data_IF_971586716444
#
_entry.id   IF_971586716444
#
_cell.length_a   1.000
_cell.length_b   1.000
_cell.length_c   1.000
_cell.angle_alpha   90.00
_cell.angle_beta   90.00
_cell.angle_gamma   90.00
#
_symmetry.space_group_name_H-M   'P 1'
#
loop_
_entity.id
_entity.type
_entity.pdbx_description
1 polymer ?
#
# COMPACT_ATOMS: atom_id res chain seq x y z
N UNK A 1 14.63 -9.95 11.82
CA UNK A 1 13.95 -9.89 10.45
C UNK A 1 15.17 -8.97 9.56
N UNK A 2 15.32 -8.56 8.57
CA UNK A 2 15.99 -7.86 7.78
C UNK A 2 14.75 -6.76 7.00
N UNK A 3 15.64 -5.27 7.61
CA UNK A 3 14.25 -4.33 6.66
C UNK A 3 15.40 -3.52 5.89
N UNK A 4 14.71 -2.56 5.19
CA UNK A 4 15.21 -1.40 4.43
C UNK A 4 14.85 -0.36 5.19
N UNK A 5 15.68 0.55 6.01
CA UNK A 5 15.29 1.58 6.46
C UNK A 5 15.54 2.96 5.98
N UNK A 6 15.34 4.09 5.84
CA UNK A 6 15.65 5.43 5.62
C UNK A 6 16.35 6.51 6.95
N UNK A 7 17.88 5.98 6.72
CA UNK A 7 18.04 6.46 7.84
C UNK A 7 18.76 8.23 8.14
N UNK A 8 18.77 8.49 6.87
CA UNK A 8 19.07 9.96 7.01
C UNK A 8 18.39 10.62 5.41
N UNK A 9 18.79 11.88 5.05
CA UNK A 9 18.47 12.37 3.57
C UNK A 9 19.72 11.93 2.66
N UNK A 10 18.89 10.95 1.61
CA UNK A 10 19.71 10.35 0.90
C UNK A 10 20.32 9.23 1.30
N UNK A 11 20.19 8.44 2.86
CA UNK A 11 20.98 7.64 3.15
C UNK A 11 20.10 6.07 3.18
N UNK A 12 19.62 4.88 3.02
CA UNK A 12 18.79 4.35 3.07
C UNK A 12 20.07 2.77 3.01
N UNK A 13 19.78 2.24 4.45
CA UNK A 13 20.11 0.92 4.70
C UNK A 13 19.32 -0.23 5.07
N UNK A 14 20.40 -1.62 5.43
CA UNK A 14 19.52 -2.79 5.63
C UNK A 14 20.12 -3.01 7.13
N UNK A 15 19.00 -2.72 8.01
CA UNK A 15 19.06 -2.97 9.10
C UNK A 15 18.26 -4.36 9.79
N UNK A 16 18.94 -4.95 10.62
CA UNK A 16 18.20 -5.93 11.56
C UNK A 16 17.42 -5.30 12.58
N UNK A 17 15.76 -5.76 12.47
CA UNK A 17 14.81 -5.25 13.67
C UNK A 17 14.20 -6.59 14.21
N UNK A 18 13.83 -5.89 15.05
CA UNK A 18 12.67 -7.37 16.00
C UNK A 18 11.65 -7.75 14.79
N UNK A 19 11.61 -8.94 14.33
CA UNK A 19 9.93 -9.39 14.31
C UNK A 19 8.61 -9.04 14.87
N UNK A 20 7.84 -8.11 14.98
CA UNK A 20 6.47 -7.66 15.58
C UNK A 20 5.89 -9.07 16.16
N UNK A 21 5.48 -9.01 17.04
CA UNK A 21 4.84 -9.93 18.07
C UNK A 21 2.85 -9.86 17.00
N UNK A 22 2.41 -10.96 16.60
CA UNK A 22 1.13 -11.11 16.82
C UNK A 22 -0.06 -11.24 17.48
N UNK A 23 -0.67 -9.85 17.57
CA UNK A 23 -1.79 -9.87 18.49
C UNK A 23 -2.86 -10.94 17.96
N UNK A 24 -3.97 -10.13 19.02
CA UNK A 24 -5.40 -11.45 18.54
C UNK A 24 -5.99 -10.50 17.11
N UNK A 25 -6.64 -11.56 16.10
CA UNK A 25 -7.14 -10.74 15.16
C UNK A 25 -5.69 -9.98 14.18
N UNK A 26 -4.65 -10.66 14.43
CA UNK A 26 -3.79 -10.51 13.35
C UNK A 26 -2.87 -11.27 12.53
N UNK A 27 -2.79 -11.16 11.64
CA UNK A 27 -1.67 -12.01 10.43
C UNK A 27 -0.57 -11.57 10.42
N UNK A 28 0.16 -12.29 10.19
CA UNK A 28 2.04 -12.47 9.90
C UNK A 28 2.26 -12.16 7.85
N UNK A 29 2.11 -11.10 7.33
CA UNK A 29 2.71 -11.36 5.82
C UNK A 29 4.27 -11.74 6.01
N UNK A 30 4.45 -12.89 4.89
CA UNK A 30 6.09 -12.64 4.40
C UNK A 30 5.86 -11.69 3.29
N UNK A 31 6.35 -10.65 3.18
CA UNK A 31 6.74 -9.55 1.92
C UNK A 31 7.18 -10.80 1.03
N UNK A 32 6.81 -10.53 -0.14
CA UNK A 32 7.75 -10.90 -1.70
C UNK A 32 7.92 -9.92 -2.52
N UNK A 33 7.18 -8.89 -2.43
CA UNK A 33 7.46 -7.68 -3.13
C UNK A 33 6.73 -6.13 -2.33
N UNK A 34 7.59 -5.36 -2.31
CA UNK A 34 7.13 -3.87 -2.31
C UNK A 34 7.58 -2.97 -3.58
N UNK A 35 6.70 -2.28 -3.87
CA UNK A 35 6.95 -1.38 -5.01
C UNK A 35 7.19 0.38 -4.03
N UNK A 36 7.98 0.93 -5.18
CA UNK A 36 8.60 2.27 -3.94
C UNK A 36 7.61 3.16 -4.71
N UNK A 37 6.56 4.11 -4.15
CA UNK A 37 5.89 5.25 -4.14
C UNK A 37 6.82 6.35 -4.48
N UNK A 38 6.43 7.68 -5.04
CA UNK A 38 6.99 8.68 -4.82
C UNK A 38 7.04 9.73 -4.04
N UNK A 39 6.40 9.00 -2.81
CA UNK A 39 6.11 9.23 -1.49
C UNK A 39 7.60 8.86 -0.62
N UNK A 40 7.80 7.62 -1.06
CA UNK A 40 9.52 6.93 -0.45
C UNK A 40 10.77 7.80 -1.08
N UNK A 41 10.36 8.36 -2.05
CA UNK A 41 11.61 9.14 -2.82
C UNK A 41 11.55 10.07 -2.12
N UNK A 42 10.84 10.87 -1.99
CA UNK A 42 10.48 12.39 -1.69
C UNK A 42 10.90 12.34 0.20
N UNK A 43 10.77 11.10 0.69
CA UNK A 43 11.22 11.29 2.29
C UNK A 43 12.67 11.03 2.12
N UNK A 44 13.13 10.14 1.12
CA UNK A 44 14.54 9.72 0.74
C UNK A 44 15.34 10.81 0.33
N UNK A 45 14.61 11.62 -0.13
CA UNK A 45 15.21 13.13 -1.19
C UNK A 45 15.64 14.10 0.10
N UNK A 46 14.70 13.81 1.57
CA UNK A 46 14.63 14.92 2.26
C UNK A 46 13.32 16.25 1.85
N UNK A 47 13.13 15.97 0.80
CA UNK A 47 11.91 16.88 0.33
C UNK A 47 10.35 16.72 1.37
N UNK A 48 10.88 15.83 1.87
CA UNK A 48 9.32 15.31 2.87
C UNK A 48 9.94 15.05 4.24
N UNK A 49 9.74 16.17 5.48
CA UNK A 49 10.53 16.00 7.12
C UNK A 49 9.69 15.81 8.04
N UNK A 50 8.32 15.16 8.04
CA UNK A 50 7.52 15.36 8.46
C UNK A 50 7.68 13.90 9.39
N UNK A 51 8.72 12.90 8.72
CA UNK A 51 9.20 11.84 9.57
C UNK A 51 10.45 11.73 9.81
N UNK A 52 11.26 11.38 11.21
CA UNK A 52 12.54 11.69 11.40
C UNK A 52 12.87 10.10 11.32
N UNK A 53 13.96 10.35 10.44
CA UNK A 53 14.87 8.76 10.58
C UNK A 53 15.21 8.74 11.51
N UNK A 54 15.66 7.03 11.98
CA UNK A 54 14.90 5.89 10.86
C UNK A 54 13.58 5.75 11.02
N UNK A 55 13.73 5.06 9.90
CA UNK A 55 11.80 4.27 9.63
C UNK A 55 12.07 3.62 8.45
N UNK A 56 11.11 2.78 8.60
CA UNK A 56 10.92 1.68 7.13
C UNK A 56 9.83 2.16 6.48
N UNK A 57 9.51 2.22 5.32
CA UNK A 57 8.22 2.78 4.73
C UNK A 57 8.24 1.48 3.81
N UNK A 58 7.41 1.62 2.73
CA UNK A 58 6.70 0.60 1.77
C UNK A 58 5.45 0.51 2.70
N UNK A 59 4.66 0.84 1.08
CA UNK A 59 2.88 0.60 1.52
C UNK A 59 2.37 0.20 0.23
N UNK A 60 3.02 0.05 -1.28
CA UNK A 60 2.52 -0.62 -1.86
C UNK A 60 3.10 -2.11 -1.95
N UNK A 61 2.55 -3.13 -1.07
CA UNK A 61 3.18 -4.33 -0.60
C UNK A 61 2.39 -5.60 -1.11
N UNK A 62 2.69 -6.68 -1.39
CA UNK A 62 2.30 -7.87 -2.06
C UNK A 62 2.84 -9.40 -1.18
N UNK A 63 2.46 -9.94 -0.60
CA UNK A 63 3.31 -11.41 -0.18
C UNK A 63 2.41 -12.28 -0.15
N UNK A 64 2.34 -13.32 1.09
CA UNK A 64 1.56 -14.70 1.55
C UNK A 64 1.33 -14.69 3.09
N UNK A 65 0.36 -14.91 3.49
CA UNK A 65 0.25 -15.10 4.90
C UNK A 65 1.04 -16.17 5.79
N UNK A 66 1.87 -16.09 6.25
CA UNK A 66 3.10 -16.62 6.77
C UNK A 66 2.21 -17.32 8.45
N UNK A 67 1.69 -16.26 9.11
CA UNK A 67 1.48 -16.75 10.43
C UNK A 67 -0.06 -16.03 10.67
N UNK A 68 -0.76 -16.98 11.89
CA UNK A 68 -2.11 -16.36 12.29
C UNK A 68 -2.22 -15.93 13.57
N UNK A 69 -2.80 -15.19 13.88
CA UNK A 69 -2.78 -14.59 15.17
C UNK A 69 -3.82 -15.06 15.78
N UNK A 70 -3.95 -14.89 17.62
CA UNK A 70 -5.42 -15.55 18.20
C UNK A 70 -6.17 -15.11 17.18
N UNK A 71 -7.55 -16.05 17.33
CA UNK A 71 -8.57 -15.62 16.83
C UNK A 71 -8.93 -15.55 15.32
N UNK A 72 -8.01 -15.76 14.35
CA UNK A 72 -7.55 -15.50 13.22
C UNK A 72 -8.30 -17.43 13.17
N UNK A 73 -9.27 -17.17 11.89
CA UNK A 73 -9.88 -18.80 11.20
C UNK A 73 -8.87 -18.68 9.89
N UNK A 74 -8.45 -20.36 10.06
CA UNK A 74 -7.49 -21.01 9.59
C UNK A 74 -8.16 -20.98 7.96
N UNK A 75 -9.44 -21.37 7.92
CA UNK A 75 -9.92 -21.79 6.39
C UNK A 75 -10.41 -20.16 5.99
N UNK A 76 -10.94 -18.83 6.43
CA UNK A 76 -10.95 -17.90 5.78
C UNK A 76 -9.57 -17.47 5.52
N UNK A 77 -8.37 -17.31 6.18
CA UNK A 77 -7.19 -17.08 6.07
C UNK A 77 -6.16 -17.59 5.94
N UNK A 78 -5.80 -18.89 4.80
CA UNK A 78 -5.23 -20.13 5.08
C UNK A 78 -3.64 -19.77 4.96
N UNK A 79 -2.90 -19.96 5.46
CA UNK A 79 -1.24 -20.05 5.29
C UNK A 79 -0.94 -20.49 3.46
N UNK A 80 -0.11 -19.28 3.11
CA UNK A 80 0.96 -19.56 2.06
C UNK A 80 -0.16 -18.74 1.29
N UNK A 81 -2.06 -18.15 1.20
CA UNK A 81 -2.55 -17.25 0.60
C UNK A 81 -2.29 -16.05 0.21
N UNK A 82 -2.18 -15.86 -1.03
CA UNK A 82 -0.99 -14.81 -1.41
C UNK A 82 -2.25 -13.28 -1.32
N UNK A 83 -1.81 -12.25 -0.73
CA UNK A 83 -1.99 -11.13 -0.34
C UNK A 83 -1.59 -10.29 -0.73
N UNK A 84 -2.34 -8.86 -0.71
CA UNK A 84 -2.03 -7.43 -0.31
C UNK A 84 -2.52 -6.72 0.49
N UNK A 85 -2.00 -5.62 0.77
CA UNK A 85 -2.06 -5.13 2.23
C UNK A 85 -2.57 -3.51 1.45
N UNK A 86 -3.43 -3.05 2.27
CA UNK A 86 -4.28 -1.81 2.79
C UNK A 86 -3.53 -1.31 4.32
N UNK A 87 -2.78 -0.43 3.71
CA UNK A 87 -1.59 0.23 4.84
C UNK A 87 -2.31 1.68 5.28
N UNK A 88 -3.44 1.66 4.87
CA UNK A 88 -4.09 2.86 5.32
C UNK A 88 -4.11 2.90 6.83
N UNK A 89 -4.06 4.08 7.68
CA UNK A 89 -3.98 4.63 9.26
C UNK A 89 -5.46 4.26 9.70
N UNK A 90 -5.38 3.18 10.90
CA UNK A 90 -6.64 2.54 11.51
C UNK A 90 -7.50 3.76 12.04
N UNK A 91 -8.23 3.32 11.12
CA UNK A 91 -9.42 5.01 11.56
C UNK A 91 -10.32 4.60 12.76
N UNK A 92 -10.73 5.66 13.42
CA UNK A 92 -11.13 5.71 14.47
C UNK A 92 -12.75 5.35 14.99
N UNK A 93 -13.04 5.28 13.88
CA UNK A 93 -14.85 4.52 13.47
C UNK A 93 -15.20 5.53 14.18
N UNK A 94 -15.09 6.93 15.04
CA UNK A 94 -16.32 7.83 15.57
C UNK A 94 -16.03 9.50 15.20
N UNK A 95 -15.06 9.74 14.11
CA UNK A 95 -15.38 10.70 14.01
C UNK A 95 -16.18 11.02 12.70
N UNK A 96 -16.11 12.37 12.12
CA UNK A 96 -16.99 12.97 11.00
C UNK A 96 -16.54 11.70 10.06
N UNK A 97 -15.58 12.23 9.66
CA UNK A 97 -15.10 11.13 8.29
C UNK A 97 -15.09 9.38 8.52
N UNK A 98 -14.63 9.58 9.70
CA UNK A 98 -15.41 7.57 9.47
C UNK A 98 -16.82 7.41 9.40
N UNK A 99 -17.18 8.07 10.05
CA UNK A 99 -18.69 7.54 10.05
C UNK A 99 -19.64 8.34 8.56
N UNK A 100 -18.88 9.01 7.37
CA UNK A 100 -19.14 9.41 6.11
C UNK A 100 -18.67 8.46 5.49
N UNK A 101 -17.92 7.23 6.30
CA UNK A 101 -17.12 6.29 5.17
C UNK A 101 -15.94 6.91 4.32
N UNK A 102 -15.43 8.06 4.62
CA UNK A 102 -14.03 8.64 4.71
C UNK A 102 -12.80 8.56 5.37
N UNK A 103 -12.74 7.05 5.81
CA UNK A 103 -11.82 6.79 6.56
C UNK A 103 -10.36 6.89 6.58
N UNK A 104 -9.83 7.54 4.97
CA UNK A 104 -8.82 7.56 4.35
C UNK A 104 -8.71 9.23 5.02
N UNK A 105 -9.95 9.97 5.87
CA UNK A 105 -9.41 11.09 6.26
C UNK A 105 -9.61 11.61 7.27
N UNK A 106 -9.51 10.32 8.21
CA UNK A 106 -9.44 9.86 9.93
C UNK A 106 -8.88 11.35 10.56
N UNK A 107 -9.35 12.43 11.40
CA UNK A 107 -8.27 13.15 12.29
C UNK A 107 -7.57 12.45 13.40
N UNK A 108 -7.92 10.95 14.00
CA UNK A 108 -7.49 10.53 15.07
C UNK A 108 -6.81 9.50 14.35
N UNK A 109 -6.51 9.30 12.83
CA UNK A 109 -5.63 7.91 12.70
C UNK A 109 -4.24 7.57 13.49
N UNK A 110 -4.21 6.84 13.45
CA UNK A 110 -2.81 6.52 14.70
C UNK A 110 -1.87 5.88 13.57
N UNK A 111 -0.95 6.78 13.33
CA UNK A 111 0.20 6.00 12.23
C UNK A 111 1.47 4.98 12.59
N UNK A 112 1.45 5.22 14.04
CA UNK A 112 2.56 4.39 14.76
C UNK A 112 1.90 3.05 15.17
N UNK A 113 2.39 1.99 14.71
CA UNK A 113 2.49 1.14 15.28
C UNK A 113 3.56 1.03 16.57
N UNK A 114 3.36 1.05 17.99
CA UNK A 114 4.66 1.22 18.56
C UNK A 114 5.15 0.03 19.14
N UNK A 115 4.85 -1.23 18.40
CA UNK A 115 5.15 -2.37 18.37
C UNK A 115 6.49 -2.63 17.63
N UNK A 116 6.60 -1.76 16.46
CA UNK A 116 7.88 -2.00 16.06
C UNK A 116 8.57 -0.90 16.12
N UNK A 117 10.20 -1.46 15.93
CA UNK A 117 11.05 -1.46 16.97
C UNK A 117 12.00 0.10 16.16
N UNK A 118 11.57 -0.10 14.50
CA UNK A 118 11.92 1.01 13.29
C UNK A 118 10.58 1.12 12.94
N UNK A 119 10.21 2.82 13.72
CA UNK A 119 8.68 3.06 12.77
C UNK A 119 8.48 3.67 11.57
N UNK A 120 7.19 3.11 11.20
CA UNK A 120 6.89 3.04 9.51
C UNK A 120 6.14 2.66 9.10
N UNK A 121 5.44 2.21 7.80
CA UNK A 121 4.78 1.43 6.88
C UNK A 121 5.39 0.13 6.71
N UNK A 122 6.31 -0.27 7.64
CA UNK A 122 6.60 -1.72 7.32
C UNK A 122 6.94 -2.77 6.29
N UNK A 123 6.42 -1.54 5.27
CA UNK A 123 6.26 -2.56 4.02
C UNK A 123 7.75 -3.06 3.20
N UNK A 124 8.90 -2.25 3.87
CA UNK A 124 10.78 -2.38 3.16
C UNK A 124 11.27 -3.71 4.00
N UNK A 125 10.30 -4.79 4.80
CA UNK A 125 10.71 -5.60 5.67
C UNK A 125 10.34 -6.98 5.04
N UNK A 126 11.01 -7.64 5.46
CA UNK A 126 10.82 -9.38 5.15
C UNK A 126 9.25 -9.54 5.61
N UNK A 127 8.86 -9.18 6.66
CA UNK A 127 7.89 -9.27 7.53
C UNK A 127 6.87 -7.98 7.57
N UNK A 128 5.33 -8.11 7.88
CA UNK A 128 4.45 -7.45 7.94
C UNK A 128 3.29 -7.33 8.27
N UNK A 129 2.98 -7.30 9.99
CA UNK A 129 2.02 -7.37 10.89
C UNK A 129 0.64 -6.75 9.76
N UNK A 130 0.31 -7.76 9.94
CA UNK A 130 -1.36 -6.65 9.51
C UNK A 130 -2.65 -7.21 10.08
N UNK A 131 -3.72 -5.93 10.80
CA UNK A 131 -5.38 -6.51 10.70
C UNK A 131 -5.79 -7.02 9.45
N UNK A 132 -6.83 -7.49 10.70
CA UNK A 132 -7.83 -8.49 9.03
C UNK A 132 -8.51 -7.50 8.06
N UNK A 133 -8.66 -6.29 8.28
CA UNK A 133 -9.35 -5.04 7.23
C UNK A 133 -8.18 -4.63 6.97
N UNK A 134 -7.26 -5.37 6.40
CA UNK A 134 -5.77 -4.50 5.77
C UNK A 134 -5.33 -5.45 5.15
N UNK A 135 -6.33 -6.85 5.10
CA UNK A 135 -5.51 -7.93 4.05
C UNK A 135 -7.12 -8.14 2.88
N UNK A 136 -6.26 -8.02 1.68
CA UNK A 136 -7.09 -8.22 0.21
C UNK A 136 -6.37 -9.38 -0.15
N UNK A 137 -7.15 -10.51 -0.20
CA UNK A 137 -6.66 -11.38 -0.90
C UNK A 137 -6.54 -11.01 -2.48
N UNK A 138 -5.79 -11.65 -3.38
CA UNK A 138 -5.32 -11.63 -4.76
C UNK A 138 -5.66 -13.39 -5.13
N UNK A 139 -5.71 -13.41 -6.80
CA UNK A 139 -5.72 -14.53 -7.57
C UNK A 139 -4.52 -15.21 -7.01
N UNK A 140 -4.54 -16.74 -7.16
CA UNK A 140 -3.61 -17.65 -6.63
C UNK A 140 -2.28 -17.44 -7.86
N UNK A 141 -2.72 -17.10 -9.12
CA UNK A 141 -1.90 -17.03 -10.43
C UNK A 141 -1.30 -15.74 -10.67
N UNK A 142 -1.83 -14.53 -10.05
CA UNK A 142 -1.39 -13.49 -9.98
C UNK A 142 0.10 -13.34 -9.40
N UNK A 143 1.09 -12.53 -10.28
CA UNK A 143 2.44 -12.88 -10.37
C UNK A 143 2.49 -11.54 -9.07
N UNK A 144 3.57 -11.27 -8.48
CA UNK A 144 3.94 -10.47 -7.27
C UNK A 144 3.96 -9.24 -7.16
N UNK A 145 4.79 -9.11 -8.34
CA UNK A 145 5.13 -7.74 -9.47
C UNK A 145 4.24 -6.90 -9.84
N UNK A 146 3.15 -7.96 -10.78
CA UNK A 146 1.28 -7.03 -10.64
C UNK A 146 1.10 -7.28 -9.43
N UNK A 147 0.55 -7.65 -8.04
CA UNK A 147 -0.12 -7.29 -7.22
C UNK A 147 0.30 -6.26 -6.22
N UNK A 148 1.67 -6.08 -6.14
CA UNK A 148 2.21 -4.41 -5.74
C UNK A 148 1.44 -3.43 -6.46
N UNK A 149 0.77 -3.07 -7.29
CA UNK A 149 0.31 -2.48 -7.80
C UNK A 149 -1.03 -2.04 -7.54
N UNK A 150 -2.25 -3.16 -6.51
CA UNK A 150 -3.37 -3.18 -6.34
C UNK A 150 -3.30 -1.90 -5.44
N UNK A 151 -2.27 -1.33 -4.58
CA UNK A 151 -2.28 -0.14 -3.54
C UNK A 151 -2.95 1.39 -4.82
N UNK A 152 -1.49 1.83 -5.57
CA UNK A 152 -1.87 2.66 -6.92
C UNK A 152 -3.27 2.85 -7.76
N UNK A 153 -3.64 1.28 -7.94
CA UNK A 153 -4.77 0.65 -8.84
C UNK A 153 -6.08 1.51 -8.15
N UNK A 154 -6.04 1.41 -6.80
CA UNK A 154 -7.05 1.54 -5.37
C UNK A 154 -7.39 3.29 -6.13
N UNK A 155 -5.77 4.06 -5.73
CA UNK A 155 -5.81 5.25 -6.27
C UNK A 155 -6.04 5.91 -7.33
N UNK A 156 -6.11 5.40 -8.27
CA UNK A 156 -6.51 5.35 -9.99
C UNK A 156 -8.23 5.42 -10.05
N UNK A 157 -8.52 4.51 -9.23
CA UNK A 157 -9.96 3.68 -9.20
C UNK A 157 -10.86 4.84 -9.25
N UNK A 158 -9.98 5.51 -7.78
CA UNK A 158 -11.09 6.66 -7.24
C UNK A 158 -10.92 7.71 -7.54
N UNK A 159 -9.90 7.94 -8.12
CA UNK A 159 -9.66 9.24 -9.17
C UNK A 159 -10.63 9.09 -10.46
N UNK A 160 -11.09 8.21 -10.74
CA UNK A 160 -11.40 7.91 -12.23
C UNK A 160 -13.14 8.09 -11.53
N UNK A 161 -13.29 7.76 -10.41
CA UNK A 161 -14.96 7.66 -10.08
C UNK A 161 -15.05 9.32 -9.32
N UNK A 162 -14.09 9.92 -9.27
CA UNK A 162 -14.65 11.54 -9.19
C UNK A 162 -14.85 12.04 -10.40
N UNK A 163 -14.29 11.63 -11.79
CA UNK A 163 -14.47 11.75 -13.16
C UNK A 163 -15.14 10.39 -13.93
N UNK A 164 -16.58 10.57 -13.91
CA UNK A 164 -17.29 9.74 -14.25
C UNK A 164 -17.17 9.74 -16.13
N UNK A 165 -16.46 8.61 -16.76
CA UNK A 165 -16.04 8.29 -17.80
C UNK A 165 -17.45 7.01 -18.14
N UNK A 166 -17.89 7.46 -19.45
CA UNK A 166 -18.95 6.59 -19.95
C UNK A 166 -18.46 6.35 -20.92
N UNK A 167 -18.85 5.13 -21.71
CA UNK A 167 -18.19 4.22 -23.08
C UNK A 167 -18.64 5.69 -24.10
N UNK A 168 -17.55 5.26 -24.84
CA UNK A 168 -17.32 6.55 -26.20
C UNK A 168 -16.80 7.92 -25.67
N UNK A 169 -16.43 8.10 -24.48
CA UNK A 169 -16.09 9.33 -24.25
C UNK A 169 -14.36 9.45 -24.67
N UNK A 170 -13.90 10.20 -24.90
CA UNK A 170 -12.03 10.89 -25.23
C UNK A 170 -12.08 11.57 -23.90
N UNK A 171 -11.10 10.53 -23.71
CA UNK A 171 -9.88 10.84 -22.15
C UNK A 171 -8.69 11.13 -22.91
N UNK A 172 -8.28 12.19 -22.16
CA UNK A 172 -7.06 12.50 -22.25
C UNK A 172 -5.84 12.46 -20.94
N UNK A 173 -5.01 11.66 -21.12
CA UNK A 173 -3.93 11.81 -19.85
C UNK A 173 -2.74 12.16 -20.39
N UNK A 174 -1.98 13.19 -19.11
CA UNK A 174 -1.25 13.71 -19.64
C UNK A 174 -0.17 13.27 -18.56
N UNK A 175 1.02 12.56 -19.08
CA UNK A 175 1.81 11.37 -17.68
C UNK A 175 1.90 10.35 -18.22
N UNK A 176 2.91 9.53 -18.68
CA UNK A 176 3.12 8.18 -19.00
C UNK A 176 4.14 7.80 -18.10
N UNK A 177 3.91 7.93 -17.22
CA UNK A 177 4.59 7.33 -15.43
C UNK A 177 3.88 6.33 -15.42
N UNK A 178 3.65 5.35 -14.39
CA UNK A 178 3.05 4.56 -13.98
C UNK A 178 1.58 4.87 -13.63
N UNK A 179 1.58 5.98 -12.50
CA UNK A 179 -0.06 6.58 -12.13
C UNK A 179 -0.90 6.87 -13.52
N UNK A 180 -0.22 6.88 -14.97
CA UNK A 180 -0.98 7.43 -16.35
C UNK A 180 -1.18 6.40 -16.99
N UNK A 181 -0.13 5.25 -16.82
CA UNK A 181 -0.55 4.01 -17.63
C UNK A 181 -1.65 3.37 -16.71
N UNK A 182 -1.75 3.60 -15.49
CA UNK A 182 -2.97 3.04 -14.90
C UNK A 182 -4.39 3.64 -14.93
N UNK A 183 -3.83 5.01 -15.31
CA UNK A 183 -4.98 5.45 -15.67
C UNK A 183 -5.81 5.06 -17.07
N UNK A 184 -4.55 5.12 -18.13
CA UNK A 184 -5.25 4.59 -19.15
C UNK A 184 -5.58 3.48 -19.17
N UNK A 185 -5.22 2.29 -18.92
CA UNK A 185 -5.75 1.10 -18.42
C UNK A 185 -6.88 1.31 -17.72
N UNK A 186 -7.53 2.11 -16.59
CA UNK A 186 -8.52 2.16 -16.42
C UNK A 186 -9.80 2.79 -17.09
N UNK A 187 -9.62 4.14 -17.81
CA UNK A 187 -10.21 4.67 -19.09
C UNK A 187 -10.55 3.69 -20.04
N UNK A 188 -9.97 2.76 -20.49
CA UNK A 188 -10.25 1.91 -21.69
C UNK A 188 -11.12 1.06 -21.13
N UNK A 189 -10.97 0.03 -19.83
CA UNK A 189 -11.42 -0.36 -19.31
C UNK A 189 -13.31 -0.33 -19.20
N UNK A 190 -13.40 0.69 -19.25
CA UNK A 190 -14.30 1.61 -18.93
C UNK A 190 -15.31 2.06 -20.06
N UNK A 191 -14.29 1.76 -21.73
CA UNK A 191 -14.87 2.08 -23.03
C UNK A 191 -14.19 3.05 -23.36
N UNK A 192 -13.20 4.13 -22.80
CA UNK A 192 -13.18 4.93 -22.97
C UNK A 192 -12.26 5.21 -24.63
N UNK A 193 -11.96 6.49 -25.38
CA UNK A 193 -10.94 6.09 -26.65
C UNK A 193 -9.94 7.31 -25.65
N UNK A 194 -8.58 6.66 -25.36
CA UNK A 194 -7.90 7.44 -24.96
C UNK A 194 -6.35 7.90 -25.45
N UNK A 195 -6.33 9.05 -25.10
CA UNK A 195 -4.96 9.76 -25.47
C UNK A 195 -4.35 9.69 -24.51
N UNK A 196 -3.20 9.30 -24.72
CA UNK A 196 -1.92 9.45 -23.48
C UNK A 196 -0.56 10.45 -24.48
N UNK A 197 -0.34 11.51 -23.32
CA UNK A 197 0.50 12.57 -23.81
C UNK A 197 2.20 12.38 -23.16
N UNK A 198 2.80 12.10 -23.56
CA UNK A 198 4.39 11.88 -22.38
C UNK A 198 5.57 12.78 -23.09
N UNK A 199 5.93 13.77 -22.36
CA UNK A 199 7.25 14.57 -22.82
C UNK A 199 8.39 13.86 -23.21
N UNK A 200 8.42 12.13 -22.49
CA UNK A 200 9.55 11.52 -22.45
C UNK A 200 9.70 10.27 -23.25
N UNK A 201 10.20 10.02 -24.49
CA UNK A 201 9.72 8.93 -25.37
C UNK A 201 9.80 7.42 -25.10
#
# INVERSE_FOLDING_TARGET
>A
MKVVAITGERKAEVLEARKPALGKNQIMMKVKGCALCTWEQRMYSGVIKYITPPFVGGHEVAGEIAELGEGVDPKKYPIGKKIVANLIKKPCGKCYFCRHGMENLCEMADDIDEDYEIPGTGGLGEYLRLNLDQVYFVPDDMPTEKAVFAEPLGCVIQSINQAPINLGDNVVVIGGGIMGQLHVMCAKARGAYVIMSEIDP
#
